data_IF_193741805204
#
_entry.id   IF_193741805204
#
_cell.length_a   1.000
_cell.length_b   1.000
_cell.length_c   1.000
_cell.angle_alpha   90.00
_cell.angle_beta   90.00
_cell.angle_gamma   90.00
#
_symmetry.space_group_name_H-M   'P 1'
#
loop_
_entity.id
_entity.type
_entity.pdbx_description
1 polymer ?
#
# COMPACT_ATOMS: atom_id res chain seq x y z
N UNK A 1 22.39 -42.96 6.57
CA UNK A 1 21.51 -42.56 5.22
C UNK A 1 20.43 -44.33 5.66
N UNK A 2 19.20 -43.34 5.66
CA UNK A 2 18.47 -43.94 4.88
C UNK A 2 17.08 -42.45 4.73
N UNK A 3 16.65 -42.54 3.39
CA UNK A 3 15.99 -41.95 2.59
C UNK A 3 14.97 -40.96 2.53
N UNK A 4 14.71 -39.84 2.15
CA UNK A 4 13.70 -38.83 1.91
C UNK A 4 12.15 -38.78 1.63
N UNK A 5 11.90 -38.05 1.53
CA UNK A 5 10.55 -38.12 0.86
C UNK A 5 8.43 -38.67 1.65
N UNK A 6 8.13 -37.99 1.69
CA UNK A 6 7.27 -36.43 1.70
C UNK A 6 6.02 -36.57 1.80
N UNK A 7 5.48 -35.21 2.34
CA UNK A 7 4.08 -34.22 2.72
C UNK A 7 3.39 -35.17 3.42
N UNK A 8 2.55 -34.39 4.40
CA UNK A 8 1.80 -34.09 4.60
C UNK A 8 0.90 -32.52 5.80
N UNK A 9 1.02 -31.81 4.69
CA UNK A 9 0.22 -30.41 4.91
C UNK A 9 -0.42 -29.92 6.25
N UNK A 10 -0.69 -28.35 6.41
CA UNK A 10 -0.08 -27.67 7.26
C UNK A 10 -1.99 -27.27 7.94
N UNK A 11 -1.69 -28.11 9.17
CA UNK A 11 -2.48 -27.75 10.54
C UNK A 11 -2.45 -26.55 11.25
N UNK A 12 -3.67 -25.68 11.04
CA UNK A 12 -3.99 -23.99 11.33
C UNK A 12 -3.88 -23.12 10.39
N UNK A 13 -4.56 -23.04 9.51
CA UNK A 13 -5.39 -22.14 8.95
C UNK A 13 -6.13 -21.75 9.54
N UNK A 14 -5.92 -20.46 10.69
CA UNK A 14 -6.98 -20.69 11.97
C UNK A 14 -6.60 -18.82 12.38
N UNK A 15 -5.96 -18.15 11.01
CA UNK A 15 -5.70 -16.67 11.49
C UNK A 15 -6.99 -16.29 10.86
N UNK A 16 -8.24 -16.62 11.15
CA UNK A 16 -9.47 -15.66 11.29
C UNK A 16 -9.39 -14.13 10.06
N UNK A 17 -10.12 -14.22 8.74
CA UNK A 17 -9.94 -12.90 8.78
C UNK A 17 -8.71 -12.16 8.74
N UNK A 18 -7.66 -11.87 8.41
CA UNK A 18 -6.92 -10.72 7.96
C UNK A 18 -7.77 -10.16 6.86
N UNK A 19 -9.15 -9.67 7.40
CA UNK A 19 -9.88 -8.15 6.67
C UNK A 19 -9.61 -7.19 7.39
N UNK A 20 -9.14 -5.98 7.49
CA UNK A 20 -9.29 -4.79 7.78
C UNK A 20 -8.43 -4.30 9.15
N UNK A 21 -6.90 -5.13 8.71
CA UNK A 21 -6.03 -3.79 8.99
C UNK A 21 -5.69 -2.78 8.07
N UNK A 22 -7.02 -2.31 6.98
CA UNK A 22 -6.96 -1.37 6.08
C UNK A 22 -6.96 0.11 6.90
N UNK A 23 -5.86 0.41 7.22
CA UNK A 23 -5.64 2.20 7.27
C UNK A 23 -5.85 2.22 5.62
N UNK A 24 -6.59 3.21 5.13
CA UNK A 24 -6.85 4.27 4.33
C UNK A 24 -5.32 4.25 3.56
N UNK A 25 -4.91 3.46 2.58
CA UNK A 25 -3.61 3.87 2.53
C UNK A 25 -4.08 4.70 0.82
N UNK A 26 -3.26 6.04 1.13
CA UNK A 26 -3.53 6.93 -0.31
C UNK A 26 -2.03 6.70 -1.18
N UNK A 27 -2.22 6.53 -2.23
CA UNK A 27 -0.81 6.80 -2.93
C UNK A 27 -0.52 7.92 -3.71
N UNK A 28 0.05 8.97 -2.95
CA UNK A 28 -0.02 10.32 -3.53
C UNK A 28 1.43 9.96 -4.97
N UNK A 29 0.88 10.70 -5.99
CA UNK A 29 1.47 10.99 -7.28
C UNK A 29 1.83 12.34 -7.45
N UNK A 30 3.15 12.82 -7.61
CA UNK A 30 3.86 14.46 -7.80
C UNK A 30 3.38 14.63 -9.20
N UNK A 31 2.77 15.38 -10.26
CA UNK A 31 2.81 15.67 -11.34
C UNK A 31 4.13 16.25 -12.28
N UNK A 32 5.06 17.37 -11.24
CA UNK A 32 6.66 17.75 -11.56
C UNK A 32 7.59 16.88 -11.38
N UNK A 33 7.54 15.98 -10.22
CA UNK A 33 8.76 14.78 -9.98
C UNK A 33 8.42 13.58 -10.56
N UNK A 34 6.76 13.01 -10.90
CA UNK A 34 6.53 12.07 -11.02
C UNK A 34 6.69 10.72 -9.77
N UNK A 35 6.94 11.07 -8.84
CA UNK A 35 7.38 10.19 -7.45
C UNK A 35 6.03 10.09 -7.35
N UNK A 36 5.71 8.55 -6.76
CA UNK A 36 5.08 7.72 -5.92
C UNK A 36 5.61 7.83 -4.67
N UNK A 37 4.65 7.66 -3.85
CA UNK A 37 4.68 7.84 -2.48
C UNK A 37 3.06 7.16 -1.64
N UNK A 38 3.54 6.36 -0.48
CA UNK A 38 1.96 5.33 0.06
C UNK A 38 2.07 6.46 1.15
N UNK A 39 1.26 7.35 2.14
CA UNK A 39 0.76 8.08 2.67
C UNK A 39 -0.69 7.19 3.22
N UNK A 40 -0.73 8.01 4.39
CA UNK A 40 -2.14 7.95 5.30
C UNK A 40 -2.19 9.57 4.99
N UNK A 41 -3.86 9.32 5.32
CA UNK A 41 -4.91 10.75 5.35
C UNK A 41 -4.09 12.01 5.76
N UNK A 42 -3.46 11.73 7.09
CA UNK A 42 -2.55 13.08 7.96
C UNK A 42 -1.37 13.01 6.86
N UNK A 43 -0.67 12.57 6.22
CA UNK A 43 0.42 12.94 5.25
C UNK A 43 -0.17 13.32 4.14
N UNK A 44 -1.20 12.91 3.52
CA UNK A 44 -1.71 13.48 2.28
C UNK A 44 -2.23 14.71 2.70
N UNK A 45 -3.02 15.37 3.72
CA UNK A 45 -3.52 16.57 3.81
C UNK A 45 -2.35 16.95 4.20
N UNK A 46 -1.18 17.11 4.36
CA UNK A 46 0.11 17.61 4.92
C UNK A 46 0.39 18.05 3.78
N UNK A 47 0.53 17.24 2.74
CA UNK A 47 1.25 17.23 0.91
C UNK A 47 0.34 18.63 0.92
N UNK A 48 -0.96 18.29 0.42
CA UNK A 48 -1.74 19.07 -0.15
C UNK A 48 -1.87 20.63 0.15
N UNK A 49 -1.36 21.03 1.85
CA UNK A 49 -1.05 22.11 2.36
C UNK A 49 0.35 22.80 2.18
N UNK A 50 1.16 22.14 2.29
CA UNK A 50 2.64 22.35 1.91
C UNK A 50 3.31 22.05 0.70
N UNK A 51 2.81 21.05 0.29
CA UNK A 51 3.43 21.09 -1.29
C UNK A 51 4.07 19.04 -1.16
N UNK A 52 4.39 18.97 -2.41
CA UNK A 52 5.63 17.76 -2.73
C UNK A 52 6.43 17.75 -1.51
N UNK A 53 6.55 16.77 -0.89
CA UNK A 53 7.81 16.39 -0.26
C UNK A 53 9.89 16.31 -0.72
N UNK A 54 9.42 15.80 -2.10
CA UNK A 54 10.15 15.33 -3.01
C UNK A 54 10.80 17.01 -3.06
N UNK A 55 9.85 17.76 -4.31
CA UNK A 55 10.53 18.64 -5.30
C UNK A 55 9.83 20.06 -4.55
N UNK A 56 8.97 20.09 -3.36
CA UNK A 56 8.53 21.31 -2.91
C UNK A 56 7.22 21.70 -4.01
N UNK A 57 7.10 21.61 -5.22
CA UNK A 57 6.11 21.73 -5.52
C UNK A 57 4.63 21.90 -5.34
N UNK A 58 4.21 22.96 -5.54
CA UNK A 58 2.33 22.96 -5.42
C UNK A 58 1.81 21.79 -5.79
N UNK A 59 0.56 21.20 -4.78
CA UNK A 59 0.04 19.36 -5.35
C UNK A 59 -1.31 20.16 -4.68
N UNK A 60 -2.09 19.34 -5.60
CA UNK A 60 -3.38 19.19 -5.09
C UNK A 60 -3.88 17.71 -4.78
N UNK A 61 -5.37 18.30 -4.07
CA UNK A 61 -5.29 16.75 -3.66
C UNK A 61 -5.98 15.45 -5.17
N UNK A 62 -5.84 16.11 -6.60
CA UNK A 62 -5.73 15.49 -7.49
C UNK A 62 -4.36 14.28 -7.64
N UNK A 63 -3.38 14.59 -7.04
CA UNK A 63 -2.23 13.94 -7.14
C UNK A 63 -2.29 12.52 -6.49
N UNK A 64 -3.65 12.35 -5.49
CA UNK A 64 -3.82 11.59 -4.94
C UNK A 64 -4.88 10.19 -5.15
N UNK A 65 -4.51 9.16 -4.96
CA UNK A 65 -5.56 7.85 -5.03
C UNK A 65 -5.72 6.51 -4.12
N UNK A 66 -6.83 6.39 -4.18
CA UNK A 66 -6.87 5.00 -2.72
C UNK A 66 -5.71 4.10 -3.12
N UNK A 67 -5.54 3.60 -2.21
CA UNK A 67 -4.16 1.98 -3.28
C UNK A 67 -5.53 1.09 -3.36
N UNK A 68 -6.26 1.45 -2.36
CA UNK A 68 -7.23 0.10 -2.54
C UNK A 68 -8.04 -1.10 -3.74
N UNK A 69 -7.48 0.17 -5.07
CA UNK A 69 -7.64 -0.42 -6.26
C UNK A 69 -6.97 -0.86 -7.08
N UNK A 70 -6.04 -2.03 -6.12
CA UNK A 70 -5.62 -3.02 -6.81
C UNK A 70 -6.09 -4.54 -6.17
N UNK A 71 -6.76 -5.38 -7.62
CA UNK A 71 -7.21 -6.59 -6.32
C UNK A 71 -5.59 -7.14 -6.61
N UNK A 72 -5.83 -8.52 -5.38
CA UNK A 72 -5.07 -8.78 -5.27
C UNK A 72 -4.48 -9.58 -6.71
N UNK A 73 -3.27 -10.18 -6.67
CA UNK A 73 -2.68 -11.10 -7.98
C UNK A 73 -3.45 -12.12 -7.30
N UNK A 74 -4.07 -13.21 -8.13
CA UNK A 74 -4.39 -14.15 -7.88
C UNK A 74 -3.20 -15.17 -8.27
N UNK A 75 -2.85 -16.23 -7.33
CA UNK A 75 -1.49 -17.35 -7.54
C UNK A 75 -2.14 -18.19 -6.75
#
# INVERSE_FOLDING_TARGET
MPTNDTHSQPESMAHRQQTASSRPQLVFTCDACYHQIEVDESVATAITRHGCPICGSGVTAACLRRAADTPPPDH
#
